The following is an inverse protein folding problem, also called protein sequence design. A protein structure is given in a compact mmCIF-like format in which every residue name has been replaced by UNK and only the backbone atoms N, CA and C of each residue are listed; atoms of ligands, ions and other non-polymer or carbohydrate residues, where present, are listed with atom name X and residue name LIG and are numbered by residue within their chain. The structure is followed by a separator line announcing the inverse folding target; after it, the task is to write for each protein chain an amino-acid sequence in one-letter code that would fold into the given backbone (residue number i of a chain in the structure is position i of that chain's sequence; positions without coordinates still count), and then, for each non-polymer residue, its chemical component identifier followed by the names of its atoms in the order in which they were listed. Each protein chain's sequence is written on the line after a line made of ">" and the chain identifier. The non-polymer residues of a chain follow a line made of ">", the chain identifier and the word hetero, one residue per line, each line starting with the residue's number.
data_IF_845758987983
#
_entry.id   IF_845758987983
#
_cell.length_a   1.000
_cell.length_b   1.000
_cell.length_c   1.000
_cell.angle_alpha   90.00
_cell.angle_beta   90.00
_cell.angle_gamma   90.00
#
_symmetry.space_group_name_H-M   'P 1'
#
loop_
_entity.id
_entity.type
_entity.pdbx_description
1 polymer ?
#
# COMPACT_ATOMS: atom_id res chain seq x y z
N UNK A 1 5.55 -0.14 0.10
CA UNK A 1 4.85 -0.38 1.32
C UNK A 1 4.22 -1.58 0.70
N UNK A 2 4.60 -2.66 1.89
CA UNK A 2 3.77 -3.60 2.06
C UNK A 2 2.69 -3.15 3.38
N UNK A 3 1.21 -3.63 3.72
CA UNK A 3 1.06 -3.59 4.71
C UNK A 3 0.64 -5.45 4.96
N UNK A 4 1.21 -6.27 5.78
CA UNK A 4 1.03 -7.36 6.45
C UNK A 4 -0.28 -7.63 7.62
N UNK A 5 -1.18 -8.64 7.29
CA UNK A 5 -1.94 -8.88 8.81
C UNK A 5 -2.02 -9.62 9.90
N UNK A 6 -1.66 -9.86 10.76
CA UNK A 6 -1.49 -10.95 11.52
C UNK A 6 -2.86 -12.07 12.19
N UNK A 7 -2.25 -12.97 12.64
CA UNK A 7 -3.73 -13.77 12.95
C UNK A 7 -4.76 -12.24 14.10
N UNK A 8 -3.90 -11.78 14.45
CA UNK A 8 -4.15 -10.80 15.91
C UNK A 8 -3.68 -9.16 15.45
N UNK A 9 -4.38 -8.18 15.46
CA UNK A 9 -3.72 -6.72 15.08
C UNK A 9 -2.82 -6.28 15.58
N UNK A 10 -1.97 -6.73 16.92
CA UNK A 10 -0.74 -6.40 17.36
C UNK A 10 0.41 -7.26 16.54
N UNK A 11 -0.39 -8.23 15.86
CA UNK A 11 0.90 -8.76 15.15
C UNK A 11 1.00 -7.87 13.22
N UNK A 12 0.17 -6.95 12.89
CA UNK A 12 0.25 -6.47 11.59
C UNK A 12 1.72 -6.22 11.68
N UNK A 13 2.26 -6.10 10.61
CA UNK A 13 3.27 -5.18 10.04
C UNK A 13 3.20 -4.53 8.92
N UNK A 14 4.35 -3.35 8.72
CA UNK A 14 4.20 -2.61 7.76
C UNK A 14 5.74 -2.83 6.70
N UNK A 15 6.09 -3.04 6.23
CA UNK A 15 7.12 -2.95 5.13
C UNK A 15 7.52 -1.53 4.09
N UNK A 16 8.69 -0.82 4.66
CA UNK A 16 8.45 0.64 3.91
C UNK A 16 9.64 0.27 3.32
N UNK A 17 9.74 0.40 1.76
CA UNK A 17 11.04 0.52 1.22
C UNK A 17 11.57 1.92 1.37
N UNK A 18 13.09 1.54 1.71
CA UNK A 18 13.98 3.18 2.00
C UNK A 18 15.04 2.77 1.36
N UNK A 19 15.64 3.87 0.66
CA UNK A 19 17.12 4.01 0.46
C UNK A 19 17.82 2.56 0.25
N UNK A 20 18.37 2.54 2.05
CA UNK A 20 19.56 1.34 1.94
C UNK A 20 18.72 0.31 2.71
N UNK A 21 17.60 -0.29 2.09
CA UNK A 21 16.58 -1.50 2.52
C UNK A 21 15.45 -1.17 2.85
N UNK A 22 14.65 -2.64 3.16
CA UNK A 22 13.57 -2.55 4.34
C UNK A 22 13.42 -1.88 5.74
N UNK A 23 12.24 -0.97 6.07
CA UNK A 23 11.86 -1.07 7.33
C UNK A 23 11.11 -1.55 7.61
N UNK A 24 11.06 -2.35 8.99
CA UNK A 24 9.92 -2.64 9.42
C UNK A 24 9.05 -1.99 10.87
N UNK A 25 8.04 -1.84 10.52
CA UNK A 25 7.01 -1.01 11.41
C UNK A 25 5.99 -2.38 12.55
N UNK A 26 5.88 -2.06 13.68
CA UNK A 26 4.92 -2.96 13.98
C UNK A 26 4.33 -2.53 15.53
N UNK A 27 5.10 -1.36 15.56
CA UNK A 27 4.58 -0.74 16.59
C UNK A 27 2.92 0.16 16.61
N UNK A 28 1.79 -0.41 17.42
CA UNK A 28 0.41 -0.18 17.39
C UNK A 28 0.28 1.49 17.13
N UNK A 29 0.82 2.44 17.26
CA UNK A 29 0.55 3.75 17.36
C UNK A 29 0.77 3.93 15.55
N UNK A 30 1.97 3.75 15.43
CA UNK A 30 2.51 3.76 13.83
C UNK A 30 1.84 2.87 12.85
N UNK A 31 1.44 1.71 13.33
CA UNK A 31 0.49 0.61 12.83
C UNK A 31 -1.29 1.39 12.38
N UNK A 32 -2.11 2.31 13.47
CA UNK A 32 -2.90 2.54 13.03
C UNK A 32 -2.94 3.99 11.98
N UNK A 33 -1.67 4.72 12.32
CA UNK A 33 -1.31 5.60 11.04
C UNK A 33 -0.95 5.02 9.99
N UNK A 34 -0.20 3.69 9.39
CA UNK A 34 -0.28 3.37 8.11
C UNK A 34 -1.45 1.93 7.48
N UNK A 35 -2.41 1.67 8.72
CA UNK A 35 -3.64 1.27 7.83
C UNK A 35 -4.67 2.66 7.18
N UNK A 36 -4.70 3.60 7.89
CA UNK A 36 -5.66 4.78 7.66
C UNK A 36 -4.97 5.74 6.61
N UNK A 37 -3.34 5.59 6.23
CA UNK A 37 -3.10 5.62 5.05
C UNK A 37 -3.60 4.99 3.80
N UNK A 38 -3.17 3.67 4.24
CA UNK A 38 -3.68 2.41 3.03
C UNK A 38 -5.31 2.44 2.42
N UNK A 39 -5.98 2.34 3.47
CA UNK A 39 -7.70 3.04 3.53
C UNK A 39 -7.33 3.93 2.45
N UNK A 40 -6.75 4.70 2.55
CA UNK A 40 -7.33 6.08 1.53
C UNK A 40 -6.36 5.95 0.43
N UNK A 41 -5.51 5.22 0.07
CA UNK A 41 -4.91 4.55 -0.91
C UNK A 41 -5.83 4.09 -1.90
N UNK A 42 -6.02 2.88 -0.97
CA UNK A 42 -7.26 1.86 -1.53
C UNK A 42 -8.50 2.88 -2.35
N UNK A 43 -9.07 3.37 -1.47
CA UNK A 43 -10.29 4.28 -2.13
C UNK A 43 -9.80 5.55 -3.34
N UNK A 44 -9.02 5.56 -3.15
CA UNK A 44 -8.24 6.64 -4.58
C UNK A 44 -7.66 5.81 -5.58
N UNK A 45 -7.19 4.46 -5.62
CA UNK A 45 -6.82 3.80 -6.13
C UNK A 45 -8.19 2.88 -7.56
N UNK A 46 -7.52 3.18 -8.93
CA UNK A 46 -7.80 2.34 -10.06
C UNK A 46 -8.35 0.91 -9.88
N UNK A 47 -8.97 -0.02 -9.86
CA UNK A 47 -9.30 -1.40 -10.19
C UNK A 47 -7.92 -1.78 -10.85
N UNK A 48 -7.91 -2.80 -10.71
CA UNK A 48 -6.68 -3.62 -11.53
C UNK A 48 -7.09 -3.61 -13.10
N UNK A 49 -8.69 -3.32 -13.61
CA UNK A 49 -9.20 -3.59 -15.05
C UNK A 49 -8.55 -2.00 -15.12
N UNK A 50 -9.52 -0.88 -14.70
CA UNK A 50 -9.39 0.33 -15.04
C UNK A 50 -7.80 1.14 -15.03
N UNK A 51 -6.94 0.70 -14.30
CA UNK A 51 -5.58 0.89 -14.35
C UNK A 51 -5.06 0.60 -15.82
N UNK A 52 -5.49 -0.65 -16.19
CA UNK A 52 -4.75 -1.57 -17.29
C UNK A 52 -5.27 -1.10 -18.75
N UNK A 53 -6.71 -0.48 -18.43
CA UNK A 53 -7.59 0.12 -19.73
C UNK A 53 -6.78 1.68 -19.67
N UNK A 54 -6.43 2.37 -18.73
CA UNK A 54 -5.69 3.67 -18.69
C UNK A 54 -4.81 3.51 -19.20
N UNK A 55 -3.61 2.47 -18.51
CA UNK A 55 -2.21 2.60 -19.33
C UNK A 55 -2.03 2.20 -20.81
N UNK A 56 -3.31 1.31 -21.28
CA UNK A 56 -3.12 1.34 -22.73
C UNK A 56 -3.75 2.47 -23.49
N UNK A 57 -4.90 3.51 -22.88
CA UNK A 57 -5.00 4.65 -23.63
C UNK A 57 -4.02 5.31 -23.87
N UNK A 58 -3.50 5.69 -22.82
CA UNK A 58 -2.29 6.70 -23.09
C UNK A 58 -0.89 5.80 -23.71
N UNK A 59 -0.50 4.53 -23.87
CA UNK A 59 0.11 4.17 -24.96
C UNK A 59 -0.27 4.13 -25.85
N UNK A 60 -1.47 3.98 -26.70
CA UNK A 60 -2.12 3.50 -27.46
C UNK A 60 -2.42 5.41 -28.35
N UNK A 61 -2.27 6.80 -27.41
CA UNK A 61 -1.87 8.27 -27.73
C UNK A 61 -0.90 8.69 -27.59
N UNK A 62 0.09 7.78 -27.69
CA UNK A 62 1.81 8.33 -28.03
C UNK A 62 2.35 7.90 -28.99
#
# INVERSE_FOLDING_TARGET
>A
MLYAGGAVPELDTVQLDAAHGSIFVDAAPQLQKYRALYEKIEGAALSAAASRDFIHRIAQDM
#
